data_IF_580722494737
#
_entry.id   IF_580722494737
#
_cell.length_a   1.000
_cell.length_b   1.000
_cell.length_c   1.000
_cell.angle_alpha   90.00
_cell.angle_beta   90.00
_cell.angle_gamma   90.00
#
_symmetry.space_group_name_H-M   'P 1'
#
loop_
_entity.id
_entity.type
_entity.pdbx_description
1 polymer ?
#
# COMPACT_ATOMS: atom_id res chain seq x y z
N UNK A 1 14.30 21.95 -0.83
CA UNK A 1 15.11 21.62 -2.39
C UNK A 1 14.52 23.12 -3.28
N UNK A 2 15.64 23.31 -4.60
CA UNK A 2 15.53 24.34 -4.95
C UNK A 2 14.33 24.05 -6.50
N UNK A 3 13.41 24.53 -6.80
CA UNK A 3 12.44 24.15 -7.40
C UNK A 3 13.00 23.64 -9.20
N UNK A 4 14.16 24.28 -9.61
CA UNK A 4 15.04 23.82 -10.55
C UNK A 4 15.35 22.56 -10.19
N UNK A 5 16.06 22.50 -9.20
CA UNK A 5 16.98 21.23 -8.89
C UNK A 5 16.39 19.99 -9.51
N UNK A 6 15.19 19.96 -8.36
CA UNK A 6 13.85 18.81 -8.31
C UNK A 6 13.59 18.76 -9.89
N UNK A 7 13.30 19.52 -10.82
CA UNK A 7 12.56 19.31 -12.21
C UNK A 7 13.51 18.20 -12.95
N UNK A 8 15.02 19.10 -12.47
CA UNK A 8 16.56 18.25 -13.13
C UNK A 8 16.63 17.16 -13.07
N UNK A 9 16.17 16.95 -11.58
CA UNK A 9 16.61 15.47 -10.95
C UNK A 9 15.67 14.51 -10.93
N UNK A 10 14.32 14.95 -11.05
CA UNK A 10 13.14 13.88 -10.84
C UNK A 10 12.86 13.99 -12.17
N UNK A 11 12.36 14.62 -13.00
CA UNK A 11 11.77 14.89 -14.23
C UNK A 11 12.32 14.65 -15.62
N UNK A 12 14.08 15.07 -15.56
CA UNK A 12 14.29 15.27 -16.63
C UNK A 12 15.76 14.11 -16.72
N UNK A 13 16.14 14.07 -15.28
CA UNK A 13 16.88 12.56 -15.18
C UNK A 13 16.01 11.33 -14.70
N UNK A 14 15.23 11.82 -14.60
CA UNK A 14 13.83 10.57 -14.20
C UNK A 14 14.29 9.50 -12.89
N UNK A 15 15.24 10.20 -12.10
CA UNK A 15 15.21 9.43 -10.17
C UNK A 15 14.70 9.45 -9.49
N UNK A 16 14.03 8.86 -9.53
CA UNK A 16 12.90 8.55 -8.45
C UNK A 16 13.34 9.06 -7.24
N UNK A 17 11.96 9.88 -6.96
CA UNK A 17 12.18 10.47 -5.30
C UNK A 17 12.43 9.38 -4.19
N UNK A 18 13.11 9.90 -3.08
CA UNK A 18 13.35 9.34 -2.01
C UNK A 18 11.83 9.89 -0.74
N UNK A 19 11.51 8.90 -0.24
CA UNK A 19 10.08 8.59 0.49
C UNK A 19 10.43 9.29 2.11
N UNK A 20 9.73 10.24 2.66
CA UNK A 20 9.58 10.36 3.81
C UNK A 20 9.56 8.82 4.58
N UNK A 21 10.17 8.41 5.44
CA UNK A 21 10.04 7.41 6.66
C UNK A 21 9.85 7.58 8.37
N UNK A 22 9.38 7.03 8.50
CA UNK A 22 9.45 6.79 9.96
C UNK A 22 9.84 5.86 10.90
N UNK A 23 10.91 5.81 11.69
CA UNK A 23 11.59 4.96 12.34
C UNK A 23 10.89 4.54 13.59
N UNK A 24 9.86 3.59 13.06
CA UNK A 24 8.96 3.27 15.10
C UNK A 24 10.00 2.62 15.94
N UNK A 25 10.58 1.55 15.80
CA UNK A 25 11.61 0.89 16.29
C UNK A 25 13.06 -0.03 15.24
N UNK A 26 14.14 0.26 16.31
CA UNK A 26 15.47 -0.14 15.66
C UNK A 26 16.47 -0.89 16.64
N UNK A 27 16.02 -1.83 17.02
CA UNK A 27 16.53 -2.78 17.77
C UNK A 27 18.29 -3.00 17.45
N UNK A 28 19.09 -3.12 18.32
CA UNK A 28 20.55 -2.92 17.83
C UNK A 28 21.09 -4.29 16.75
N UNK A 29 20.13 -5.89 17.20
CA UNK A 29 20.62 -6.54 16.23
C UNK A 29 19.24 -6.93 15.99
N UNK A 30 18.32 -6.64 14.49
CA UNK A 30 17.26 -6.82 14.45
C UNK A 30 16.89 -8.36 13.77
N UNK A 31 15.53 -9.42 14.15
CA UNK A 31 16.33 -10.35 13.74
C UNK A 31 15.17 -10.32 11.92
N UNK A 32 14.51 -9.14 12.14
CA UNK A 32 14.03 -9.04 10.46
C UNK A 32 13.30 -6.85 10.42
N UNK A 33 13.37 -6.50 9.14
CA UNK A 33 13.12 -5.19 9.04
C UNK A 33 11.33 -6.16 8.47
N UNK A 34 10.29 -5.20 8.92
CA UNK A 34 9.38 -4.77 8.40
C UNK A 34 8.83 -3.14 8.11
N UNK A 35 8.57 -3.27 6.95
CA UNK A 35 8.33 -1.89 5.84
C UNK A 35 6.85 -1.58 5.50
N UNK A 36 6.12 -0.85 6.22
CA UNK A 36 4.96 -0.15 6.24
C UNK A 36 4.45 0.04 5.42
N UNK A 37 3.45 0.05 4.57
CA UNK A 37 3.11 1.05 3.14
C UNK A 37 1.59 1.49 3.24
N UNK A 38 1.12 2.41 3.49
CA UNK A 38 -0.42 2.88 3.91
C UNK A 38 -1.00 2.69 2.88
N UNK A 39 -2.64 3.17 2.91
CA UNK A 39 -3.57 3.28 2.08
C UNK A 39 -3.35 4.86 1.17
N UNK A 40 -4.16 4.53 0.31
CA UNK A 40 -4.25 6.26 -0.19
C UNK A 40 -4.96 7.07 0.26
N UNK A 41 -4.39 8.18 0.66
CA UNK A 41 -4.94 9.79 1.35
C UNK A 41 -4.19 9.27 3.15
N UNK A 42 -3.05 8.47 3.45
CA UNK A 42 -2.81 8.09 4.88
C UNK A 42 -1.27 8.61 4.81
N UNK A 43 -0.56 8.53 5.77
CA UNK A 43 0.41 8.05 5.93
C UNK A 43 1.20 6.87 7.22
N UNK A 44 2.43 7.03 7.38
CA UNK A 44 2.56 6.08 8.13
C UNK A 44 1.82 5.71 9.26
N UNK A 45 1.79 6.85 10.27
CA UNK A 45 0.89 6.89 11.28
C UNK A 45 -0.52 6.07 11.32
N UNK A 46 -1.06 5.52 10.06
CA UNK A 46 -1.83 4.28 9.47
C UNK A 46 -1.58 3.00 10.61
N UNK A 47 -0.23 3.29 10.60
CA UNK A 47 0.00 1.60 11.32
C UNK A 47 0.58 1.52 13.14
N UNK A 48 -0.06 3.14 13.51
CA UNK A 48 0.26 3.22 15.05
C UNK A 48 -0.19 2.35 15.86
N UNK A 49 -1.86 1.21 15.75
CA UNK A 49 -1.89 -0.11 16.37
C UNK A 49 -0.92 -1.15 16.67
N UNK A 50 -0.30 -1.43 14.84
CA UNK A 50 0.06 -2.45 14.81
C UNK A 50 1.21 -2.46 15.38
N UNK A 51 2.19 -1.36 15.68
CA UNK A 51 3.39 -1.41 15.83
C UNK A 51 3.62 -1.93 17.59
N UNK A 52 2.84 -1.65 18.65
CA UNK A 52 3.06 -2.05 19.64
C UNK A 52 2.71 -3.67 19.63
N UNK A 53 1.85 -4.22 19.04
CA UNK A 53 1.92 -5.87 18.57
C UNK A 53 3.17 -6.31 17.87
N UNK A 54 4.24 -6.13 16.92
CA UNK A 54 4.59 -6.44 16.57
C UNK A 54 6.29 -6.66 17.36
N UNK A 55 6.98 -7.81 17.51
CA UNK A 55 7.93 -8.58 18.17
C UNK A 55 8.92 -7.24 18.64
N UNK A 56 9.47 -7.44 19.40
CA UNK A 56 10.42 -6.57 20.24
C UNK A 56 11.79 -6.76 18.92
N UNK A 57 12.36 -7.69 19.02
CA UNK A 57 13.67 -7.38 17.91
C UNK A 57 13.50 -7.72 16.45
N UNK A 58 11.87 -6.93 15.86
CA UNK A 58 11.81 -6.70 14.60
C UNK A 58 12.36 -4.96 14.69
N UNK A 59 12.99 -4.40 13.33
CA UNK A 59 13.15 -3.03 13.17
C UNK A 59 11.53 -2.89 12.19
N UNK A 60 11.22 -2.00 12.37
CA UNK A 60 9.74 -1.28 11.97
C UNK A 60 10.07 -0.21 11.66
N UNK A 61 9.72 0.25 9.69
CA UNK A 61 9.86 1.79 9.04
C UNK A 61 8.64 1.80 9.05
N UNK A 62 7.79 2.77 8.77
CA UNK A 62 6.59 3.63 7.69
C UNK A 62 7.52 4.16 6.86
N UNK A 63 6.65 3.98 5.60
CA UNK A 63 6.95 4.96 4.53
C UNK A 63 5.54 5.71 4.25
N UNK A 64 6.28 6.71 3.92
CA UNK A 64 4.78 7.65 3.60
C UNK A 64 4.97 8.13 1.71
N UNK A 65 4.09 7.40 1.27
CA UNK A 65 4.43 7.24 -0.33
C UNK A 65 4.38 8.57 -0.93
N UNK A 66 4.72 8.62 -2.13
CA UNK A 66 5.16 9.81 -3.03
C UNK A 66 3.10 10.55 -3.06
N UNK A 67 3.28 11.79 -2.71
CA UNK A 67 2.08 12.70 -2.84
C UNK A 67 0.94 12.39 -1.24
N UNK A 68 1.50 12.08 -0.35
CA UNK A 68 1.00 11.85 1.29
C UNK A 68 2.00 12.07 2.29
N UNK A 69 1.65 12.31 3.51
CA UNK A 69 2.01 12.54 4.78
C UNK A 69 2.85 13.19 4.40
N UNK A 70 4.17 13.23 4.83
CA UNK A 70 5.96 13.95 5.00
C UNK A 70 6.46 14.14 3.30
N UNK A 71 6.00 12.91 2.44
CA UNK A 71 6.42 12.99 1.51
C UNK A 71 6.42 13.98 0.22
N UNK A 72 7.34 14.26 -0.89
CA UNK A 72 7.23 15.49 -1.38
C UNK A 72 5.61 15.19 -2.08
N UNK A 73 5.14 16.01 -3.15
CA UNK A 73 4.01 16.31 -3.71
C UNK A 73 4.29 17.13 -4.79
N UNK A 74 4.79 16.44 -6.07
CA UNK A 74 4.97 16.44 -7.91
C UNK A 74 4.10 16.72 -7.77
N UNK A 75 3.90 17.73 -8.92
CA UNK A 75 2.18 18.17 -9.75
C UNK A 75 2.64 17.57 -11.33
N UNK A 76 3.30 17.45 -11.60
CA UNK A 76 3.94 16.82 -12.81
C UNK A 76 4.26 15.20 -12.52
N UNK A 77 3.91 14.72 -11.78
CA UNK A 77 3.73 13.41 -11.28
C UNK A 77 2.70 12.82 -11.82
N UNK A 78 2.72 11.64 -12.67
CA UNK A 78 1.52 10.47 -12.49
C UNK A 78 1.83 9.99 -11.28
N UNK A 79 0.86 9.49 -10.22
CA UNK A 79 1.28 8.77 -8.94
C UNK A 79 0.85 7.42 -8.86
N UNK A 80 1.10 6.35 -10.14
CA UNK A 80 1.16 5.19 -10.46
C UNK A 80 1.82 4.03 -9.63
N UNK A 81 1.36 3.15 -9.54
CA UNK A 81 1.68 2.38 -8.43
C UNK A 81 3.45 1.94 -8.88
N UNK A 82 3.79 2.05 -10.27
CA UNK A 82 4.93 2.40 -10.82
C UNK A 82 5.88 3.18 -10.63
N UNK A 83 5.34 4.53 -10.49
CA UNK A 83 6.11 5.81 -9.89
C UNK A 83 6.31 5.19 -8.25
N UNK A 84 5.65 4.94 -7.49
CA UNK A 84 5.21 4.82 -6.06
C UNK A 84 6.34 3.83 -5.90
N UNK A 85 6.24 2.39 -6.46
CA UNK A 85 7.47 1.18 -6.17
C UNK A 85 8.73 1.65 -6.46
N UNK A 86 9.27 2.55 -7.86
CA UNK A 86 10.63 3.30 -7.54
C UNK A 86 11.17 3.74 -6.76
N UNK A 87 10.00 4.67 -6.24
CA UNK A 87 10.17 5.51 -5.12
C UNK A 87 10.29 5.03 -3.68
N UNK A 88 9.81 3.65 -3.20
CA UNK A 88 9.97 3.29 -2.58
C UNK A 88 11.55 1.95 -2.51
N UNK A 89 11.91 1.43 -4.16
CA UNK A 89 12.70 0.85 -3.76
C UNK A 89 14.27 1.71 -3.69
N UNK A 90 13.95 3.24 -3.91
CA UNK A 90 15.37 3.59 -4.04
C UNK A 90 15.10 4.19 -2.37
N UNK A 91 13.99 4.45 -2.07
CA UNK A 91 14.03 4.27 -0.35
C UNK A 91 15.01 3.59 0.65
N UNK A 92 14.16 2.07 0.00
CA UNK A 92 15.07 1.07 0.49
C UNK A 92 16.39 1.26 0.22
N UNK A 93 17.16 1.05 -1.35
CA UNK A 93 18.57 1.26 -1.08
C UNK A 93 18.91 2.27 -0.11
N UNK A 94 18.43 3.45 -0.13
CA UNK A 94 19.23 4.48 0.73
C UNK A 94 19.05 3.90 2.31
N UNK A 95 18.10 3.06 2.73
CA UNK A 95 18.39 2.82 3.82
C UNK A 95 19.45 1.57 4.38
N UNK A 96 20.18 1.27 3.43
CA UNK A 96 21.17 0.33 3.77
C UNK A 96 20.88 -1.22 4.44
N UNK A 97 19.42 -1.37 3.92
CA UNK A 97 18.79 -2.63 4.92
C UNK A 97 20.07 -3.72 4.73
N UNK A 98 20.26 -4.71 5.76
CA UNK A 98 21.42 -5.97 5.86
C UNK A 98 20.98 -7.23 5.08
N UNK A 99 19.22 -7.06 5.12
CA UNK A 99 18.61 -8.13 4.17
C UNK A 99 17.63 -8.07 4.11
N UNK A 100 16.89 -8.33 2.55
CA UNK A 100 15.72 -7.91 2.30
C UNK A 100 14.65 -8.10 3.13
N UNK A 101 13.42 -7.02 3.17
CA UNK A 101 12.71 -6.57 4.07
C UNK A 101 11.13 -7.29 4.31
N UNK A 102 10.18 -7.68 4.82
CA UNK A 102 8.87 -8.13 4.59
C UNK A 102 8.39 -6.78 4.15
N UNK A 103 7.58 -6.69 3.13
CA UNK A 103 6.59 -5.21 2.67
C UNK A 103 5.61 -5.79 3.18
N UNK A 104 4.60 -4.70 4.16
CA UNK A 104 3.30 -4.83 4.66
C UNK A 104 2.56 -3.62 4.26
N UNK A 105 1.59 -3.81 2.89
CA UNK A 105 1.44 -2.87 2.35
C UNK A 105 -0.26 -2.84 2.21
N UNK A 106 -1.11 -1.86 3.04
CA UNK A 106 -3.02 -1.77 3.10
C UNK A 106 -3.23 -0.91 1.54
N UNK A 107 -4.48 -1.41 1.10
CA UNK A 107 -4.59 -1.09 -0.10
C UNK A 107 -4.01 -0.37 -1.40
N UNK A 108 -4.03 0.54 -1.68
CA UNK A 108 -3.01 0.85 -2.65
C UNK A 108 -1.79 0.61 -2.17
N UNK A 109 -1.42 0.81 -0.65
CA UNK A 109 0.05 0.19 0.07
C UNK A 109 0.41 -1.50 -0.65
N UNK A 110 -0.82 -2.08 -0.75
CA UNK A 110 -0.58 -3.45 -1.56
C UNK A 110 -0.18 -3.64 -2.95
N UNK A 111 -0.99 -2.72 -3.93
CA UNK A 111 -0.78 -2.55 -5.42
C UNK A 111 0.94 -2.27 -5.66
N UNK A 112 1.35 -1.01 -4.74
CA UNK A 112 2.72 -0.47 -4.70
C UNK A 112 4.00 -1.69 -4.14
N UNK A 113 3.51 -2.57 -3.23
CA UNK A 113 4.52 -3.34 -2.79
C UNK A 113 4.34 -5.01 -3.73
N UNK A 114 3.00 -5.09 -4.43
CA UNK A 114 3.07 -6.29 -5.46
C UNK A 114 3.74 -5.56 -6.41
N UNK A 115 3.50 -4.21 -7.57
CA UNK A 115 4.53 -3.39 -8.11
C UNK A 115 6.53 -3.47 -7.51
N UNK A 116 6.34 -3.00 -6.46
CA UNK A 116 7.69 -3.13 -6.15
C UNK A 116 8.83 -4.70 -5.97
N UNK A 117 8.07 -5.85 -5.63
CA UNK A 117 8.67 -6.99 -5.59
C UNK A 117 8.42 -7.56 -7.40
N UNK A 118 7.60 -7.11 -7.92
CA UNK A 118 7.82 -7.41 -9.53
C UNK A 118 9.10 -6.98 -10.35
N UNK A 119 8.99 -5.72 -9.60
CA UNK A 119 10.15 -4.71 -10.69
C UNK A 119 11.29 -4.78 -9.61
N UNK A 120 11.59 -5.31 -8.46
CA UNK A 120 12.94 -5.81 -7.60
C UNK A 120 12.82 -6.76 -6.50
N UNK A 121 12.59 -8.51 -7.62
CA UNK A 121 12.79 -9.25 -7.17
C UNK A 121 13.78 -9.61 -5.86
N UNK A 122 14.32 -9.55 -5.67
CA UNK A 122 15.71 -9.70 -5.03
C UNK A 122 15.52 -8.64 -3.65
N UNK A 123 14.93 -7.51 -3.79
CA UNK A 123 14.79 -6.61 -2.74
C UNK A 123 13.80 -6.83 -1.86
N UNK A 124 13.16 -8.12 -2.15
CA UNK A 124 12.03 -8.33 -0.99
C UNK A 124 11.96 -9.35 -0.49
N UNK A 125 11.46 -10.19 1.02
CA UNK A 125 11.65 -10.97 1.40
C UNK A 125 10.23 -11.84 0.88
N UNK A 126 9.56 -11.27 1.44
CA UNK A 126 7.95 -11.40 1.19
C UNK A 126 6.78 -10.23 1.35
N UNK A 127 5.68 -10.92 1.19
CA UNK A 127 4.47 -9.74 1.12
C UNK A 127 3.68 -10.21 2.00
N UNK A 128 3.10 -9.32 2.41
CA UNK A 128 1.92 -8.92 3.73
C UNK A 128 0.83 -8.15 2.97
N UNK A 129 -0.21 -8.20 2.51
CA UNK A 129 -1.03 -7.91 1.68
C UNK A 129 -2.20 -7.65 2.13
N UNK A 130 -3.05 -6.47 3.13
CA UNK A 130 -3.85 -6.15 3.76
C UNK A 130 -5.18 -5.35 2.90
N UNK A 131 -6.53 -5.68 2.57
CA UNK A 131 -7.48 -5.35 1.80
C UNK A 131 -6.55 -5.14 0.66
N UNK A 132 -6.05 -5.61 -0.38
CA UNK A 132 -5.70 -5.50 -1.55
C UNK A 132 -6.74 -5.19 -2.44
N UNK A 133 -7.08 -3.90 -3.32
CA UNK A 133 -7.89 -3.64 -4.32
C UNK A 133 -7.45 -4.22 -5.46
N UNK A 134 -7.42 -5.40 -5.60
CA UNK A 134 -7.28 -5.90 -6.75
C UNK A 134 -8.65 -6.12 -8.19
N UNK A 135 -8.43 -5.39 -9.05
CA UNK A 135 -9.54 -5.33 -10.04
C UNK A 135 -8.81 -6.07 -11.09
N UNK A 136 -9.88 -6.14 -12.27
CA UNK A 136 -9.68 -6.77 -13.82
C UNK A 136 -9.01 -5.52 -14.34
N UNK A 137 -7.85 -5.34 -14.78
CA UNK A 137 -7.28 -4.11 -15.52
C UNK A 137 -8.41 -3.89 -16.95
N UNK A 138 -8.49 -2.40 -17.54
CA UNK A 138 -9.10 -2.23 -17.96
C UNK A 138 -9.38 -2.58 -19.70
N UNK A 139 -8.12 -3.33 -19.92
CA UNK A 139 -7.95 -3.93 -20.89
C UNK A 139 -8.54 -5.40 -21.17
N UNK A 140 -8.84 -5.26 -19.97
CA UNK A 140 -9.17 -7.83 -20.02
C UNK A 140 -10.68 -7.92 -20.04
N UNK A 141 -10.57 -8.35 -21.28
CA UNK A 141 -11.93 -8.42 -22.04
C UNK A 141 -13.09 -9.48 -21.56
N UNK A 142 -12.72 -10.04 -20.14
CA UNK A 142 -13.42 -10.66 -19.66
C UNK A 142 -13.69 -10.21 -18.10
N UNK A 143 -14.69 -9.12 -17.80
CA UNK A 143 -14.38 -8.66 -16.16
C UNK A 143 -15.13 -9.83 -15.53
N UNK A 144 -15.12 -10.36 -14.74
CA UNK A 144 -15.74 -11.00 -13.75
C UNK A 144 -16.79 -10.44 -12.66
N UNK A 145 -16.89 -9.13 -12.34
CA UNK A 145 -17.88 -8.23 -11.78
C UNK A 145 -17.77 -6.94 -12.37
N UNK A 146 -18.21 -6.97 -13.35
CA UNK A 146 -18.38 -5.19 -14.05
C UNK A 146 -19.08 -4.43 -13.43
N UNK A 147 -19.89 -4.73 -12.60
CA UNK A 147 -20.38 -3.52 -11.49
C UNK A 147 -19.63 -2.85 -10.23
N UNK A 148 -18.56 -3.95 -9.84
CA UNK A 148 -17.46 -3.43 -9.00
C UNK A 148 -16.31 -2.21 -9.93
N UNK A 149 -16.49 -2.27 -11.50
CA UNK A 149 -15.27 -1.82 -11.48
C UNK A 149 -16.48 -0.51 -11.94
N UNK A 150 -17.57 -0.33 -12.90
CA UNK A 150 -18.69 0.83 -12.85
C UNK A 150 -18.45 1.56 -11.81
N UNK A 151 -19.07 1.18 -10.23
CA UNK A 151 -18.65 1.92 -8.92
C UNK A 151 -17.57 2.30 -8.48
N UNK A 152 -16.14 2.02 -8.74
CA UNK A 152 -15.37 2.54 -8.59
C UNK A 152 -15.12 3.72 -9.32
N UNK A 153 -15.42 3.32 -11.21
CA UNK A 153 -15.43 4.27 -11.74
C UNK A 153 -16.20 5.58 -11.57
N UNK A 154 -17.62 5.25 -10.99
CA UNK A 154 -18.75 6.28 -10.55
C UNK A 154 -17.86 7.14 -9.53
N UNK A 155 -17.43 6.55 -8.38
CA UNK A 155 -16.61 7.14 -7.34
C UNK A 155 -15.72 8.46 -7.65
N UNK A 156 -14.66 7.69 -8.64
CA UNK A 156 -13.40 8.52 -9.38
C UNK A 156 -14.09 9.46 -9.96
N UNK A 157 -14.75 9.35 -10.89
CA UNK A 157 -15.75 10.55 -11.37
C UNK A 157 -16.33 11.43 -10.62
N UNK A 158 -16.67 10.86 -9.50
CA UNK A 158 -17.05 12.28 -8.61
C UNK A 158 -16.37 12.73 -7.92
N UNK A 159 -15.63 11.86 -7.48
CA UNK A 159 -14.12 12.67 -6.84
C UNK A 159 -13.69 13.83 -7.31
N UNK A 160 -13.49 13.47 -8.77
CA UNK A 160 -12.78 14.37 -9.62
C UNK A 160 -13.56 15.61 -9.49
N UNK A 161 -14.78 15.60 -9.86
CA UNK A 161 -15.71 15.97 -10.02
C UNK A 161 -15.68 16.90 -9.05
N UNK A 162 -16.01 16.53 -7.65
CA UNK A 162 -15.85 17.90 -6.47
C UNK A 162 -15.14 17.48 -5.59
N UNK A 163 -13.66 18.10 -5.59
CA UNK A 163 -12.46 17.70 -5.03
C UNK A 163 -13.25 18.12 -3.43
N UNK A 164 -13.99 19.35 -3.74
CA UNK A 164 -13.55 19.88 -2.04
C UNK A 164 -14.80 19.03 -1.52
N UNK A 165 -15.93 18.24 -1.36
CA UNK A 165 -16.94 17.33 -1.13
C UNK A 165 -15.78 16.17 -0.57
N UNK A 166 -14.84 15.48 -1.41
CA UNK A 166 -13.79 14.52 -0.58
C UNK A 166 -13.24 15.12 0.22
N UNK A 167 -12.53 16.29 0.32
CA UNK A 167 -12.19 17.26 1.24
C UNK A 167 -13.25 17.22 2.67
N UNK A 168 -14.07 17.80 2.79
CA UNK A 168 -15.23 17.59 3.54
C UNK A 168 -15.23 16.65 4.04
N UNK A 169 -15.94 15.26 3.34
CA UNK A 169 -16.61 13.94 4.01
C UNK A 169 -15.31 13.03 4.58
N UNK A 170 -13.58 13.71 4.72
CA UNK A 170 -12.87 12.57 5.09
C UNK A 170 -12.66 12.86 6.59
N UNK A 171 -12.98 14.22 7.33
CA UNK A 171 -13.00 13.94 8.77
C UNK A 171 -14.28 13.00 9.27
N UNK A 172 -15.31 13.19 8.86
CA UNK A 172 -16.25 12.65 8.99
C UNK A 172 -16.49 10.81 8.88
N UNK A 173 -15.90 10.59 7.64
CA UNK A 173 -15.38 9.40 7.57
C UNK A 173 -14.21 8.70 8.70
N UNK A 174 -13.53 9.51 9.41
CA UNK A 174 -12.44 9.29 10.41
C UNK A 174 -13.37 8.74 11.76
N UNK A 175 -14.08 10.01 11.76
CA UNK A 175 -15.21 10.29 12.45
C UNK A 175 -15.77 9.16 13.44
N UNK A 176 -16.39 8.44 12.24
CA UNK A 176 -17.28 7.84 12.22
C UNK A 176 -16.86 6.15 12.32
N UNK A 177 -15.33 6.46 12.31
CA UNK A 177 -14.04 4.96 12.50
C UNK A 177 -14.64 4.09 11.25
N UNK A 178 -14.73 4.46 10.40
CA UNK A 178 -14.89 4.24 8.40
C UNK A 178 -13.93 4.12 8.30
N UNK A 179 -12.45 5.15 8.78
CA UNK A 179 -11.09 5.23 8.31
C UNK A 179 -10.49 5.37 9.63
N UNK A 180 -8.98 5.14 9.11
CA UNK A 180 -7.65 5.09 10.01
C UNK A 180 -7.64 7.01 10.52
N UNK A 181 -7.37 6.84 12.07
CA UNK A 181 -7.18 8.30 12.64
C UNK A 181 -6.12 9.18 11.48
N UNK A 182 -5.22 8.48 10.80
CA UNK A 182 -4.49 8.87 9.71
C UNK A 182 -4.75 9.27 8.28
N UNK A 183 -6.13 8.90 8.30
CA UNK A 183 -6.43 9.44 7.03
C UNK A 183 -6.50 10.81 7.15
N UNK A 184 -6.23 11.94 6.16
CA UNK A 184 -6.40 12.89 5.77
C UNK A 184 -6.29 13.35 4.49
N UNK A 185 -7.23 13.75 4.25
CA UNK A 185 -7.12 14.23 2.36
C UNK A 185 -7.73 15.86 2.69
N UNK A 186 -7.03 16.73 2.35
CA UNK A 186 -7.11 18.67 2.23
C UNK A 186 -6.82 18.96 1.18
N UNK A 187 -7.17 20.36 0.98
CA UNK A 187 -6.74 20.91 -0.49
C UNK A 187 -5.32 20.43 -0.63
N UNK A 188 -4.01 20.82 0.01
CA UNK A 188 -2.66 20.25 -0.37
C UNK A 188 -2.60 18.85 -0.63
N UNK A 189 -3.56 17.93 -0.51
CA UNK A 189 -3.24 16.58 -1.12
C UNK A 189 -4.73 16.14 -1.74
N UNK A 190 -5.53 16.54 -2.24
CA UNK A 190 -6.71 16.11 -2.61
C UNK A 190 -6.00 15.87 -4.09
N UNK A 191 -5.42 16.73 -4.98
CA UNK A 191 -4.86 16.89 -5.98
C UNK A 191 -4.14 15.22 -6.61
N UNK A 192 -3.18 14.80 -5.57
CA UNK A 192 -2.49 14.15 -5.65
C UNK A 192 -3.18 12.47 -5.20
N UNK A 193 -3.99 12.65 -4.36
CA UNK A 193 -5.46 11.45 -4.07
C UNK A 193 -6.16 11.14 -5.17
N UNK A 194 -6.09 12.32 -5.82
CA UNK A 194 -7.49 11.92 -7.04
C UNK A 194 -6.26 11.31 -8.29
N UNK A 195 -5.04 11.57 -8.25
CA UNK A 195 -3.95 11.56 -9.38
C UNK A 195 -3.76 10.28 -9.07
N UNK A 196 -3.51 9.74 -7.89
CA UNK A 196 -3.08 8.22 -7.46
C UNK A 196 -4.19 7.28 -7.27
N UNK A 197 -5.62 7.30 -7.20
CA UNK A 197 -6.91 6.59 -7.46
C UNK A 197 -6.74 6.38 -8.86
N UNK A 198 -6.74 7.84 -9.82
CA UNK A 198 -6.96 6.93 -10.99
C UNK A 198 -5.55 6.16 -11.62
N UNK A 199 -4.56 6.45 -11.43
CA UNK A 199 -3.44 6.04 -12.05
C UNK A 199 -2.79 4.73 -11.45
N UNK A 200 -3.28 4.34 -10.35
CA UNK A 200 -2.98 3.36 -9.00
C UNK A 200 -4.15 2.21 -8.99
N UNK A 201 -5.36 2.67 -9.04
CA UNK A 201 -6.50 2.21 -8.80
C UNK A 201 -7.07 1.70 -9.78
N UNK A 202 -7.55 2.45 -10.54
CA UNK A 202 -8.58 2.39 -11.80
C UNK A 202 -7.65 1.38 -12.73
N UNK A 203 -6.30 2.17 -12.78
CA UNK A 203 -5.68 1.57 -14.23
C UNK A 203 -4.52 0.70 -13.96
N UNK A 204 -4.91 -0.36 -12.82
CA UNK A 204 -4.04 -1.31 -12.63
C UNK A 204 -3.92 -2.63 -12.80
N UNK A 205 -2.64 -3.05 -12.54
CA UNK A 205 -2.65 -4.49 -13.66
C UNK A 205 -2.41 -5.70 -12.39
N UNK A 206 -2.38 -5.34 -11.47
CA UNK A 206 -1.69 -5.97 -10.06
C UNK A 206 -2.89 -7.24 -9.93
N UNK A 207 -3.81 -7.14 -10.27
CA UNK A 207 -4.37 -8.68 -10.04
C UNK A 207 -3.36 -9.79 -10.97
N UNK A 208 -2.93 -9.40 -12.34
CA UNK A 208 -2.10 -10.61 -13.04
C UNK A 208 -0.77 -10.17 -12.50
N UNK A 209 -0.06 -9.24 -12.03
CA UNK A 209 1.17 -9.03 -11.87
C UNK A 209 1.18 -9.78 -10.24
N UNK A 210 0.64 -10.29 -9.59
CA UNK A 210 0.80 -10.86 -7.96
C UNK A 210 0.82 -12.37 -8.58
N UNK A 211 0.28 -12.81 -9.71
CA UNK A 211 0.13 -14.27 -9.72
C UNK A 211 1.60 -14.62 -10.56
N UNK A 212 2.43 -14.11 -11.06
CA UNK A 212 3.20 -14.24 -11.20
C UNK A 212 4.76 -13.86 -10.64
N UNK A 213 4.43 -13.37 -8.88
CA UNK A 213 5.43 -13.42 -8.04
C UNK A 213 5.59 -14.74 -7.46
N UNK A 214 7.37 -14.97 -7.24
CA UNK A 214 7.84 -16.25 -6.87
C UNK A 214 7.94 -16.36 -5.15
N UNK A 215 8.00 -14.61 -4.87
CA UNK A 215 7.84 -15.10 -2.79
C UNK A 215 6.48 -15.43 -2.26
N UNK A 216 7.03 -15.55 -1.15
CA UNK A 216 5.62 -15.52 0.08
C UNK A 216 4.49 -14.65 -0.22
N UNK A 217 3.58 -14.77 -0.05
CA UNK A 217 2.38 -13.20 -0.07
C UNK A 217 1.68 -14.05 0.76
N UNK A 218 1.29 -13.24 1.69
CA UNK A 218 0.06 -13.43 2.69
C UNK A 218 -0.81 -12.16 2.51
N UNK A 219 -1.76 -12.88 2.34
CA UNK A 219 -2.99 -11.61 1.70
C UNK A 219 -4.59 -11.56 2.66
N UNK A 220 -4.65 -10.93 2.99
CA UNK A 220 -6.33 -10.78 4.51
C UNK A 220 -6.95 -9.62 3.40
N UNK A 221 -8.08 -10.36 3.73
CA UNK A 221 -9.36 -9.47 3.06
C UNK A 221 -10.70 -9.26 3.90
N UNK A 222 -11.26 -8.02 4.40
CA UNK A 222 -12.43 -8.18 5.08
C UNK A 222 -12.90 -8.64 5.00
N UNK A 223 -14.66 -9.52 5.65
CA UNK A 223 -15.48 -9.99 4.85
C UNK A 223 -16.90 -8.67 4.54
N UNK A 224 -16.45 -7.75 5.30
CA UNK A 224 -17.32 -6.50 5.15
C UNK A 224 -17.22 -5.38 4.18
N UNK A 225 -15.58 -5.79 3.62
CA UNK A 225 -15.14 -4.51 2.49
C UNK A 225 -15.66 -4.27 1.14
N UNK A 226 -16.09 -3.02 1.39
CA UNK A 226 -16.91 -2.56 0.02
C UNK A 226 -15.81 -2.35 -1.34
N UNK A 227 -14.78 -2.27 -1.02
CA UNK A 227 -13.79 -1.88 -2.03
C UNK A 227 -12.97 -3.33 -2.40
N UNK A 228 -12.97 -4.37 -1.54
CA UNK A 228 -11.98 -5.42 -1.89
C UNK A 228 -13.28 -6.58 -2.78
N UNK A 229 -12.67 -7.08 -3.93
CA UNK A 229 -13.36 -7.75 -4.31
C UNK A 229 -12.71 -9.44 -3.91
N UNK A 230 -13.59 -10.04 -2.82
CA UNK A 230 -13.23 -10.99 -2.42
C UNK A 230 -12.76 -11.80 -3.00
N UNK A 231 -13.59 -12.44 -3.76
CA UNK A 231 -13.49 -13.94 -5.20
C UNK A 231 -12.26 -13.62 -5.74
N UNK A 232 -11.95 -12.53 -6.37
CA UNK A 232 -10.54 -12.03 -6.36
C UNK A 232 -9.16 -12.75 -6.04
N UNK A 233 -9.55 -12.35 -4.79
CA UNK A 233 -7.94 -12.50 -3.21
C UNK A 233 -8.39 -14.20 -3.00
N UNK A 234 -9.18 -15.03 -2.71
CA UNK A 234 -10.05 -15.88 -2.87
C UNK A 234 -9.69 -17.22 -3.84
N UNK A 235 -9.26 -16.55 -5.16
CA UNK A 235 -8.68 -17.36 -6.43
C UNK A 235 -7.48 -17.40 -6.02
N UNK A 236 -6.70 -16.02 -6.54
CA UNK A 236 -5.37 -16.11 -5.99
C UNK A 236 -4.79 -16.89 -5.13
N UNK A 237 -5.73 -16.99 -3.92
CA UNK A 237 -4.70 -18.16 -2.75
C UNK A 237 -5.12 -19.85 -2.91
N UNK A 238 -6.23 -19.70 -3.75
CA UNK A 238 -6.49 -21.33 -4.63
C UNK A 238 -5.29 -21.96 -4.83
N UNK A 239 -5.31 -20.65 -6.48
CA UNK A 239 -4.53 -21.24 -7.45
C UNK A 239 -3.19 -21.05 -7.24
N UNK A 240 -2.62 -20.54 -6.61
CA UNK A 240 -1.14 -19.89 -6.36
C UNK A 240 -0.45 -20.75 -5.42
N UNK A 241 0.40 -21.38 -5.46
CA UNK A 241 1.05 -22.25 -3.86
C UNK A 241 1.52 -21.33 -3.07
N UNK A 242 2.03 -20.15 -2.95
CA UNK A 242 2.86 -19.29 -2.50
C UNK A 242 1.96 -17.84 -2.09
N UNK A 243 0.94 -18.50 -2.76
CA UNK A 243 0.08 -17.20 -2.29
C UNK A 243 -1.39 -17.82 -0.75
N UNK A 244 -1.51 -17.15 0.15
CA UNK A 244 -2.24 -17.32 1.57
C UNK A 244 -3.52 -16.40 1.55
N UNK A 245 -4.77 -16.67 1.40
CA UNK A 245 -5.76 -15.64 0.98
C UNK A 245 -6.42 -16.05 2.98
N UNK A 246 -6.65 -14.95 3.26
CA UNK A 246 -6.79 -15.26 4.77
C UNK A 246 -7.87 -14.25 5.04
N UNK A 247 -9.27 -14.49 5.08
CA UNK A 247 -10.61 -13.63 5.45
C UNK A 247 -10.57 -13.28 6.69
N UNK A 248 -10.71 -12.19 7.39
CA UNK A 248 -11.17 -11.17 8.55
C UNK A 248 -12.32 -10.85 9.34
N UNK A 249 -13.09 -10.84 9.65
CA UNK A 249 -14.41 -10.27 10.31
C UNK A 249 -14.48 -9.08 10.88
N UNK A 250 -14.01 -8.24 9.46
CA UNK A 250 -13.96 -6.81 9.25
C UNK A 250 -13.81 -5.82 8.00
N UNK A 251 -13.59 -4.54 8.42
CA UNK A 251 -14.08 -3.87 6.70
C UNK A 251 -12.60 -3.80 6.34
N UNK A 252 -12.48 -2.37 5.45
CA UNK A 252 -11.61 -2.40 4.50
C UNK A 252 -10.08 -1.70 5.43
N UNK A 253 -10.52 -0.91 6.68
CA UNK A 253 -9.37 -0.54 7.46
C UNK A 253 -8.67 -1.68 8.11
N UNK A 254 -7.04 -1.54 8.70
CA UNK A 254 -6.50 -2.26 9.44
C UNK A 254 -6.59 -2.03 10.78
N UNK A 255 -7.46 -2.12 11.42
CA UNK A 255 -8.01 -1.95 12.86
C UNK A 255 -8.41 -2.71 13.88
N UNK A 256 -8.14 -2.54 14.98
CA UNK A 256 -8.46 -3.31 16.41
C UNK A 256 -8.15 -4.99 15.86
N UNK A 257 -9.20 -6.21 15.60
CA UNK A 257 -8.61 -7.29 15.68
C UNK A 257 -8.40 -7.89 14.36
N UNK A 258 -8.48 -6.82 13.46
CA UNK A 258 -7.91 -7.33 11.36
C UNK A 258 -6.42 -6.67 12.46
N UNK A 259 -5.79 -5.81 13.15
CA UNK A 259 -4.21 -5.54 12.87
C UNK A 259 -3.78 -6.73 14.48
N UNK A 260 -4.32 -7.14 15.32
CA UNK A 260 -4.12 -8.13 15.49
C UNK A 260 -3.76 -9.99 15.34
N UNK A 261 -4.19 -9.73 14.06
CA UNK A 261 -4.57 -10.75 12.92
C UNK A 261 -2.86 -10.85 12.40
N UNK A 262 -2.91 -9.15 11.54
CA UNK A 262 -1.71 -8.90 10.75
C UNK A 262 -0.51 -9.15 11.32
N UNK A 263 -0.28 -8.57 13.00
CA UNK A 263 0.28 -9.19 13.77
C UNK A 263 0.98 -10.58 14.19
N UNK A 264 0.23 -11.30 14.63
CA UNK A 264 0.22 -12.78 14.54
C UNK A 264 1.04 -13.43 12.92
N UNK A 265 0.40 -13.00 12.19
CA UNK A 265 0.95 -13.52 10.92
C UNK A 265 2.35 -12.76 10.76
N UNK A 266 2.99 -11.53 11.00
CA UNK A 266 4.49 -10.88 10.81
C UNK A 266 5.33 -11.21 11.75
N UNK A 267 4.80 -11.84 13.44
CA UNK A 267 5.33 -12.85 13.88
C UNK A 267 5.81 -14.04 13.61
N UNK A 268 4.94 -14.66 13.12
CA UNK A 268 5.20 -16.26 12.24
C UNK A 268 6.01 -16.19 11.18
N UNK A 269 5.98 -14.90 10.46
CA UNK A 269 7.11 -14.90 9.35
C UNK A 269 8.41 -15.01 9.79
N UNK A 270 8.51 -13.99 10.51
CA UNK A 270 10.17 -13.61 11.70
C UNK A 270 10.26 -14.93 12.15
N UNK A 271 9.59 -15.71 12.93
CA UNK A 271 10.04 -16.96 13.78
C UNK A 271 10.48 -18.53 12.87
N UNK A 272 9.24 -18.01 11.43
CA UNK A 272 10.67 -19.61 10.63
C UNK A 272 11.35 -18.61 9.95
N UNK A 273 12.24 -17.76 9.52
CA UNK A 273 13.26 -17.21 9.20
C UNK A 273 14.44 -17.48 9.98
N UNK A 274 14.37 -17.96 11.28
CA UNK A 274 15.54 -18.47 12.43
C UNK A 274 15.46 -20.00 12.10
N UNK A 275 14.55 -20.77 11.39
CA UNK A 275 14.63 -21.99 10.81
C UNK A 275 15.33 -22.27 9.55
#
# INVERSE_FOLDING_TARGET
MNKTLDTVIHRWLRIPYVLHTTQFRSPKKPKATVVLIHGIGNSAKAWDELIPLLPKNVRVIGIDLLGFGHSPRPDWVQYSARTQARSVARTLVRMRLLQPPILVGHSLGSLVAVETAKRYPFAIRQLVLCSPPFYAAPSDAKKLFPEYDELLRSLYRTAKKYPAQLVSVSPIAVQLGLATKALNVNEDNVASYIAALEASIINQTSLRDVSVLKLPITMFYGRFDPVVIAAHVKKLGNDIPNITAKPVLAGHEVIGGYTKLVAKEISKIVENSLR
#
